data_IF_017213193040
#
_entry.id   IF_017213193040
#
_cell.length_a   1.000
_cell.length_b   1.000
_cell.length_c   1.000
_cell.angle_alpha   90.00
_cell.angle_beta   90.00
_cell.angle_gamma   90.00
#
_symmetry.space_group_name_H-M   'P 1'
#
loop_
_entity.id
_entity.type
_entity.pdbx_description
1 polymer ?
#
# COMPACT_ATOMS: atom_id res chain seq x y z
N UNK A 1 -17.05 14.97 -2.68
CA UNK A 1 -16.63 14.04 -3.24
C UNK A 1 -14.72 14.18 -3.23
N UNK A 2 -13.75 13.97 -2.40
CA UNK A 2 -12.60 13.66 -2.85
C UNK A 2 -12.13 14.22 -3.87
N UNK A 3 -11.36 14.67 -4.46
CA UNK A 3 -10.83 14.92 -5.99
C UNK A 3 -9.35 14.05 -5.77
N UNK A 4 -9.39 13.33 -5.50
CA UNK A 4 -8.30 12.08 -5.06
C UNK A 4 -6.90 11.72 -5.96
N UNK A 5 -6.36 13.13 -5.86
CA UNK A 5 -4.89 13.05 -6.46
C UNK A 5 -4.22 13.30 -5.43
N UNK A 6 -4.32 13.01 -4.41
CA UNK A 6 -3.10 13.65 -3.92
C UNK A 6 -2.21 12.65 -3.37
N UNK A 7 -1.14 12.99 -3.31
CA UNK A 7 0.12 11.78 -3.45
C UNK A 7 0.03 10.91 -2.25
N UNK A 8 -0.19 9.65 -2.21
CA UNK A 8 0.24 8.71 -1.28
C UNK A 8 1.97 8.51 -1.55
N UNK A 9 2.79 8.02 -0.02
CA UNK A 9 4.15 7.86 -0.14
C UNK A 9 3.79 6.25 0.03
N UNK A 10 4.29 5.70 -0.58
CA UNK A 10 4.38 4.12 -1.09
C UNK A 10 5.47 3.65 -0.24
N UNK A 11 7.07 4.02 -0.33
CA UNK A 11 7.90 3.57 0.22
C UNK A 11 8.81 4.95 0.62
N UNK A 12 9.43 4.97 1.15
CA UNK A 12 10.66 5.98 2.14
C UNK A 12 11.67 5.89 3.03
N UNK A 13 13.00 6.57 3.04
CA UNK A 13 14.10 5.87 3.83
C UNK A 13 14.02 7.45 4.56
N UNK A 14 14.43 6.70 5.85
CA UNK A 14 15.30 7.51 7.38
C UNK A 14 15.95 8.28 6.70
N UNK A 15 16.14 9.69 7.39
CA UNK A 15 17.01 10.47 7.11
C UNK A 15 18.14 10.47 7.84
N UNK A 16 19.56 10.22 7.20
CA UNK A 16 20.86 10.71 8.81
C UNK A 16 20.91 11.81 8.80
N UNK A 17 20.65 12.27 10.23
CA UNK A 17 21.04 13.77 10.68
C UNK A 17 22.44 13.86 11.12
N UNK A 18 23.03 14.94 10.70
CA UNK A 18 24.60 15.40 10.88
C UNK A 18 24.59 15.71 12.25
N UNK A 19 25.75 15.71 13.57
CA UNK A 19 26.22 15.58 14.80
C UNK A 19 25.14 15.60 15.67
N UNK A 20 24.09 14.61 15.85
CA UNK A 20 23.23 14.10 16.79
C UNK A 20 23.93 13.35 17.59
N UNK A 21 23.27 13.39 18.68
CA UNK A 21 23.75 13.17 20.11
C UNK A 21 23.10 12.33 20.97
N UNK A 22 23.29 11.48 21.79
CA UNK A 22 22.39 11.23 22.95
C UNK A 22 22.95 10.88 24.37
N UNK A 23 22.16 12.00 25.15
CA UNK A 23 22.44 12.22 26.64
C UNK A 23 22.40 10.33 27.14
N UNK A 24 23.74 10.28 27.72
CA UNK A 24 23.92 8.84 27.77
C UNK A 24 24.40 9.03 29.63
N UNK A 25 24.81 8.13 30.42
CA UNK A 25 25.07 8.00 31.98
C UNK A 25 27.03 7.03 31.74
N UNK A 26 28.02 7.38 31.30
CA UNK A 26 28.86 6.92 31.65
C UNK A 26 29.41 6.06 33.00
N UNK A 27 29.13 4.82 32.75
CA UNK A 27 29.23 3.46 33.64
C UNK A 27 30.07 4.11 34.65
N UNK A 28 31.85 4.17 33.82
CA UNK A 28 32.82 4.13 35.11
C UNK A 28 32.47 5.32 36.18
N UNK A 29 32.30 6.68 35.80
CA UNK A 29 31.85 7.78 36.54
C UNK A 29 30.90 8.39 37.19
N UNK A 30 29.91 7.74 36.70
CA UNK A 30 28.88 7.92 36.77
C UNK A 30 27.97 9.47 36.50
N UNK A 31 28.90 9.87 35.61
CA UNK A 31 28.43 11.49 34.56
C UNK A 31 27.33 10.84 33.89
N UNK A 32 27.25 12.09 33.34
CA UNK A 32 25.99 12.32 31.90
C UNK A 32 27.15 12.77 30.72
N UNK A 33 26.98 12.03 30.18
CA UNK A 33 27.82 12.32 28.63
C UNK A 33 27.19 12.50 27.72
N UNK A 34 27.40 13.30 26.58
CA UNK A 34 26.65 13.22 25.27
C UNK A 34 27.33 12.65 24.26
N UNK A 35 26.88 11.47 23.73
CA UNK A 35 27.30 10.36 22.86
C UNK A 35 26.91 10.80 21.17
N UNK A 36 27.75 10.77 20.26
CA UNK A 36 27.64 10.73 18.89
C UNK A 36 27.20 9.56 18.28
N UNK A 37 25.72 9.73 17.66
CA UNK A 37 25.15 8.43 17.26
C UNK A 37 24.91 8.89 15.44
N UNK A 38 24.90 7.91 15.19
CA UNK A 38 24.20 7.56 13.85
C UNK A 38 22.52 8.01 13.93
N UNK A 39 22.19 8.60 13.79
CA UNK A 39 20.62 9.21 14.12
C UNK A 39 19.88 9.23 12.62
N UNK A 40 19.10 8.63 12.44
CA UNK A 40 18.29 7.86 11.18
C UNK A 40 16.64 8.66 11.36
N UNK A 41 16.09 9.63 11.34
CA UNK A 41 15.31 10.20 11.88
C UNK A 41 13.92 10.03 10.76
N UNK A 42 13.24 9.29 11.41
CA UNK A 42 11.74 9.06 11.11
C UNK A 42 11.02 10.26 10.40
N UNK A 43 11.11 11.79 11.18
CA UNK A 43 10.41 12.77 11.17
C UNK A 43 11.02 13.46 9.81
N UNK A 44 12.15 13.38 9.47
CA UNK A 44 12.65 13.67 8.56
C UNK A 44 12.78 12.66 7.41
N UNK A 45 12.07 11.58 7.06
CA UNK A 45 12.56 10.48 6.51
C UNK A 45 11.72 11.37 4.97
N UNK A 46 12.71 10.60 3.66
CA UNK A 46 12.20 11.18 2.15
C UNK A 46 11.91 10.41 1.70
N UNK A 47 10.57 10.68 1.14
CA UNK A 47 9.52 9.40 0.00
C UNK A 47 10.34 8.94 -1.31
N UNK A 48 10.38 7.63 -1.32
CA UNK A 48 11.42 6.81 -2.49
C UNK A 48 10.09 6.53 -3.33
N UNK A 49 9.02 6.19 -3.19
CA UNK A 49 8.45 6.11 -4.07
C UNK A 49 6.69 6.61 -3.51
N UNK A 50 6.46 7.29 -4.40
CA UNK A 50 5.23 8.41 -4.71
C UNK A 50 4.23 8.16 -5.83
N UNK A 51 2.83 8.05 -5.72
CA UNK A 51 1.93 8.00 -6.41
C UNK A 51 0.33 8.66 -5.97
N UNK A 52 -0.14 8.95 -7.30
CA UNK A 52 -1.17 9.57 -6.75
C UNK A 52 -2.34 8.24 -6.08
N UNK A 53 -2.97 9.01 -5.26
CA UNK A 53 -4.15 8.47 -4.65
C UNK A 53 -5.03 7.99 -5.86
N UNK A 54 -5.53 6.42 -5.36
CA UNK A 54 -6.65 6.09 -6.29
C UNK A 54 -7.78 6.80 -5.69
N UNK A 55 -8.88 6.51 -6.76
CA UNK A 55 -10.62 6.64 -7.00
C UNK A 55 -10.77 5.10 -5.95
N UNK A 56 -10.57 4.39 -6.36
CA UNK A 56 -10.65 2.73 -5.51
C UNK A 56 -10.05 2.29 -5.88
N UNK A 57 -9.65 0.63 -4.99
CA UNK A 57 -9.11 -0.10 -5.31
C UNK A 57 -9.89 -1.32 -5.49
N UNK A 58 -9.73 -2.10 -6.38
CA UNK A 58 -10.75 -3.58 -6.96
C UNK A 58 -9.89 -4.67 -6.82
N UNK A 59 -10.37 -5.69 -6.01
CA UNK A 59 -9.94 -7.39 -6.22
C UNK A 59 -10.47 -7.83 -6.39
N UNK A 60 -10.01 -8.75 -7.40
CA UNK A 60 -11.36 -10.06 -8.25
C UNK A 60 -11.64 -10.70 -7.12
N UNK A 61 -12.64 -11.65 -8.11
CA UNK A 61 -13.25 -12.73 -6.72
C UNK A 61 -11.94 -13.98 -6.72
N UNK A 62 -12.20 -14.98 -5.55
CA UNK A 62 -11.04 -15.55 -5.38
C UNK A 62 -9.95 -15.08 -4.29
N UNK A 63 -10.41 -14.03 -4.08
CA UNK A 63 -9.48 -13.00 -3.12
C UNK A 63 -10.03 -12.39 -1.62
N UNK A 64 -11.30 -13.44 -1.16
CA UNK A 64 -12.22 -12.74 -0.58
C UNK A 64 -11.24 -12.84 0.91
N UNK A 65 -10.27 -13.45 1.54
CA UNK A 65 -9.78 -13.56 2.52
C UNK A 65 -8.76 -11.79 2.87
N UNK A 66 -8.31 -11.69 1.78
CA UNK A 66 -8.17 -9.95 1.67
C UNK A 66 -9.20 -9.34 2.08
N UNK A 67 -10.00 -9.26 1.17
CA UNK A 67 -11.26 -8.48 1.68
C UNK A 67 -11.84 -8.04 2.62
N UNK A 68 -11.61 -9.22 3.48
CA UNK A 68 -12.41 -9.40 4.73
C UNK A 68 -11.50 -8.95 6.10
N UNK A 69 -9.88 -9.45 5.78
CA UNK A 69 -9.23 -8.17 6.91
C UNK A 69 -9.48 -7.24 6.52
N UNK A 70 -9.43 -6.37 5.62
CA UNK A 70 -9.79 -4.76 5.17
C UNK A 70 -10.70 -4.61 5.70
N UNK A 71 -12.00 -5.50 6.08
CA UNK A 71 -13.64 -4.96 5.96
C UNK A 71 -13.23 -5.22 8.15
N UNK A 72 -12.51 -6.34 8.48
CA UNK A 72 -12.03 -6.49 9.70
C UNK A 72 -11.50 -5.72 10.62
N UNK A 73 -10.62 -4.50 9.91
CA UNK A 73 -9.75 -3.35 10.32
C UNK A 73 -10.49 -1.92 9.93
N UNK A 74 -11.74 -2.31 9.35
CA UNK A 74 -12.61 -1.51 9.77
C UNK A 74 -13.09 -0.83 8.53
N UNK A 75 -12.60 -1.00 6.77
CA UNK A 75 -12.27 -0.56 6.00
C UNK A 75 -14.50 -0.54 5.71
N UNK A 76 -14.90 0.42 4.63
CA UNK A 76 -15.63 -0.25 3.56
C UNK A 76 -15.61 -0.60 2.06
N UNK A 77 -16.50 -1.76 1.97
CA UNK A 77 -16.26 -1.58 0.73
C UNK A 77 -17.54 -2.60 0.05
N UNK A 78 -17.81 -2.51 -1.04
CA UNK A 78 -18.95 -3.17 -1.42
C UNK A 78 -18.53 -4.25 -2.64
N UNK A 79 -19.43 -5.25 -3.13
CA UNK A 79 -19.55 -6.18 -4.40
C UNK A 79 -19.93 -5.40 -5.36
N UNK A 80 -19.01 -5.79 -6.55
CA UNK A 80 -20.00 -5.79 -8.28
C UNK A 80 -21.21 -6.84 -8.30
N UNK A 81 -22.06 -5.82 -8.50
CA UNK A 81 -23.51 -6.90 -8.61
C UNK A 81 -23.64 -7.50 -10.40
N UNK A 82 -22.71 -7.09 -10.98
CA UNK A 82 -22.72 -7.57 -12.42
C UNK A 82 -21.38 -7.31 -12.72
N UNK A 83 -21.07 -8.25 -14.04
CA UNK A 83 -20.04 -7.53 -14.52
C UNK A 83 -19.95 -5.90 -14.96
N UNK A 84 -18.46 -5.94 -14.83
CA UNK A 84 -18.21 -4.13 -15.00
C UNK A 84 -16.70 -3.67 -16.28
N UNK A 85 -17.32 -4.04 -16.80
CA UNK A 85 -15.57 -3.42 -17.94
C UNK A 85 -15.36 -1.82 -17.73
N UNK A 86 -14.07 -1.16 -17.07
CA UNK A 86 -13.42 -0.09 -16.77
C UNK A 86 -12.06 -0.25 -16.76
N UNK A 87 -11.27 0.92 -17.37
CA UNK A 87 -9.90 0.80 -17.34
C UNK A 87 -9.64 1.15 -16.37
N UNK A 88 -8.36 0.87 -15.50
CA UNK A 88 -7.46 0.32 -13.97
C UNK A 88 -6.34 0.70 -14.69
N UNK A 89 -5.56 0.73 -13.27
CA UNK A 89 -4.39 0.38 -13.52
C UNK A 89 -3.90 -1.29 -12.74
N UNK A 90 -3.31 -1.83 -13.40
CA UNK A 90 -2.75 -3.01 -12.93
C UNK A 90 -1.44 -2.93 -12.53
N UNK A 91 -0.80 -3.94 -11.49
CA UNK A 91 0.50 -4.16 -10.92
C UNK A 91 0.93 -5.84 -11.56
N UNK A 92 1.86 -5.36 -12.23
CA UNK A 92 2.78 -6.78 -12.85
C UNK A 92 4.37 -6.44 -12.19
N UNK A 93 4.26 -7.84 -11.33
CA UNK A 93 5.31 -7.59 -10.54
C UNK A 93 7.21 -7.98 -11.58
N UNK A 94 8.00 -7.11 -11.11
CA UNK A 94 9.24 -6.88 -12.25
C UNK A 94 10.25 -7.71 -11.17
N UNK A 95 10.33 -7.37 -10.23
CA UNK A 95 11.53 -7.92 -9.02
C UNK A 95 10.08 -8.60 -8.01
N UNK A 96 11.17 -9.45 -7.48
CA UNK A 96 10.96 -10.24 -5.54
C UNK A 96 12.16 -10.64 -5.28
N UNK A 97 12.58 -10.12 -4.05
CA UNK A 97 13.47 -10.53 -2.95
C UNK A 97 12.80 -10.73 -1.57
N UNK A 98 13.49 -11.63 -1.07
CA UNK A 98 13.26 -12.00 0.20
C UNK A 98 13.62 -10.93 1.36
N UNK A 99 12.72 -9.96 2.21
CA UNK A 99 12.87 -9.04 2.72
C UNK A 99 12.67 -9.66 4.40
N UNK A 100 13.99 -10.34 4.38
CA UNK A 100 13.76 -11.06 6.05
C UNK A 100 12.55 -12.23 6.64
N UNK A 101 12.24 -11.93 7.69
CA UNK A 101 11.14 -12.43 8.65
C UNK A 101 10.67 -11.95 9.23
N UNK A 102 9.33 -11.80 10.12
CA UNK A 102 8.57 -11.76 10.85
C UNK A 102 7.57 -11.97 11.67
N UNK A 103 7.77 -12.56 12.97
CA UNK A 103 6.52 -13.24 13.68
C UNK A 103 6.46 -14.52 13.05
N UNK A 104 7.62 -15.32 12.74
CA UNK A 104 7.47 -16.67 11.85
C UNK A 104 6.76 -16.88 10.35
N UNK A 105 6.97 -15.75 9.89
CA UNK A 105 6.45 -15.26 8.73
C UNK A 105 7.36 -14.61 7.47
N UNK A 106 8.00 -15.12 6.37
CA UNK A 106 8.87 -14.84 5.26
C UNK A 106 8.50 -13.53 4.49
N UNK A 107 8.85 -12.72 5.10
CA UNK A 107 8.96 -11.22 3.95
C UNK A 107 9.16 -10.96 2.67
N UNK A 108 8.68 -10.36 2.03
CA UNK A 108 9.24 -10.30 0.17
C UNK A 108 8.72 -8.84 0.17
N UNK A 109 9.98 -8.39 -0.67
CA UNK A 109 10.26 -7.10 -1.49
C UNK A 109 9.97 -7.30 -2.49
N UNK A 110 9.03 -6.39 -3.49
CA UNK A 110 8.52 -6.20 -4.67
C UNK A 110 8.98 -5.53 -5.40
N UNK A 111 9.45 -5.18 -6.47
CA UNK A 111 8.90 -3.81 -7.33
C UNK A 111 7.95 -4.28 -8.39
N UNK A 112 7.40 -3.55 -9.08
CA UNK A 112 6.14 -3.52 -10.16
C UNK A 112 6.07 -2.54 -11.20
N UNK A 113 5.76 -3.04 -11.97
CA UNK A 113 5.06 -2.10 -13.53
C UNK A 113 3.77 -1.92 -13.08
N UNK A 114 3.10 -0.70 -13.25
CA UNK A 114 1.92 -0.20 -13.38
C UNK A 114 1.29 0.17 -15.06
N UNK A 115 0.35 -0.71 -15.35
CA UNK A 115 -0.31 -0.56 -17.06
C UNK A 115 -1.58 -0.47 -16.29
N UNK A 116 -1.80 0.59 -17.30
CA UNK A 116 -3.17 1.54 -17.10
C UNK A 116 -4.06 0.16 -18.68
N UNK A 117 -5.36 -0.23 -18.47
CA UNK A 117 -5.57 -1.10 -19.63
C UNK A 117 -6.88 -1.52 -19.06
N UNK A 118 -7.82 -1.72 -20.11
CA UNK A 118 -9.32 -2.03 -19.92
C UNK A 118 -9.66 -3.49 -19.30
N UNK A 119 -10.15 -3.23 -18.30
CA UNK A 119 -10.74 -5.20 -17.48
C UNK A 119 -12.02 -5.36 -17.05
N UNK A 120 -12.14 -6.24 -17.82
CA UNK A 120 -13.73 -6.87 -17.31
C UNK A 120 -13.45 -7.17 -15.62
N UNK A 121 -14.37 -6.54 -15.10
CA UNK A 121 -14.47 -7.02 -13.45
C UNK A 121 -15.62 -7.98 -13.56
N UNK A 122 -15.41 -9.30 -12.93
CA UNK A 122 -16.48 -10.02 -12.94
C UNK A 122 -17.31 -9.59 -11.32
N UNK A 123 -18.61 -10.24 -11.46
CA UNK A 123 -19.58 -9.83 -10.39
C UNK A 123 -19.08 -10.61 -9.28
N UNK A 124 -19.09 -9.95 -8.27
CA UNK A 124 -18.67 -10.02 -6.84
C UNK A 124 -17.29 -9.36 -7.13
N UNK A 125 -16.40 -9.19 -7.73
CA UNK A 125 -15.14 -8.29 -7.38
C UNK A 125 -15.80 -7.14 -6.19
N UNK A 126 -14.66 -7.43 -5.02
CA UNK A 126 -14.59 -6.07 -4.29
C UNK A 126 -14.14 -4.85 -4.87
N UNK A 127 -14.72 -3.71 -4.31
CA UNK A 127 -14.36 -2.73 -4.45
C UNK A 127 -14.22 -1.60 -3.19
N UNK A 128 -13.60 -1.16 -2.92
CA UNK A 128 -13.32 -0.43 -1.72
C UNK A 128 -12.66 1.20 -2.15
N UNK A 129 -13.55 2.13 -1.70
CA UNK A 129 -13.36 3.38 -2.16
C UNK A 129 -12.54 4.16 -1.02
N UNK A 130 -11.34 5.37 -1.83
CA UNK A 130 -10.49 5.95 -0.80
C UNK A 130 -11.02 7.09 -0.32
N UNK A 131 -12.13 7.31 -0.80
CA UNK A 131 -13.33 8.53 0.15
C UNK A 131 -13.99 7.79 1.22
N UNK A 132 -13.07 7.36 2.36
CA UNK A 132 -13.48 7.42 3.72
C UNK A 132 -12.11 7.26 4.41
N UNK A 133 -12.49 7.54 5.73
CA UNK A 133 -10.96 7.95 6.78
C UNK A 133 -9.95 7.10 6.66
N UNK A 134 -10.14 5.56 6.58
CA UNK A 134 -9.04 4.94 6.74
C UNK A 134 -8.31 4.46 5.37
N UNK A 135 -8.39 5.64 4.40
CA UNK A 135 -7.84 5.45 3.09
C UNK A 135 -6.40 5.22 3.29
N UNK A 136 -5.68 5.57 4.27
CA UNK A 136 -4.36 5.32 4.24
C UNK A 136 -3.79 4.31 4.71
N UNK A 137 -4.46 3.30 5.43
CA UNK A 137 -4.78 1.95 5.40
C UNK A 137 -5.04 1.13 4.39
N UNK A 138 -5.98 1.39 3.61
CA UNK A 138 -6.19 0.81 2.13
C UNK A 138 -5.20 0.52 1.34
N UNK A 139 -4.46 1.82 1.01
CA UNK A 139 -2.99 2.03 0.67
C UNK A 139 -1.68 1.46 0.92
N UNK A 140 -1.67 1.73 2.31
CA UNK A 140 -0.55 0.49 3.05
C UNK A 140 -1.03 -1.16 2.70
N UNK A 141 -1.93 -1.42 2.88
CA UNK A 141 -2.11 -2.91 2.72
C UNK A 141 -1.87 -3.22 1.29
N UNK A 142 -2.55 -2.67 0.18
CA UNK A 142 -2.81 -2.42 -1.11
C UNK A 142 -2.22 -2.07 -2.38
N UNK A 143 -1.00 -1.02 -1.75
CA UNK A 143 -0.14 -0.72 -3.13
C UNK A 143 1.33 -1.76 -2.66
N UNK A 144 1.59 -3.00 -3.59
CA UNK A 144 2.52 -3.79 -2.98
C UNK A 144 3.79 -3.46 -2.68
N UNK A 145 4.52 -2.70 -3.33
CA UNK A 145 5.90 -1.88 -2.98
C UNK A 145 6.01 -1.57 -1.22
N UNK A 146 4.34 -1.48 -0.33
CA UNK A 146 4.34 -0.69 0.57
C UNK A 146 4.72 -1.60 2.05
N UNK A 147 5.82 -1.01 2.81
CA UNK A 147 6.10 -1.91 3.98
C UNK A 147 5.49 -3.23 4.77
N UNK A 148 4.04 -2.60 5.05
CA UNK A 148 3.15 -3.57 5.59
C UNK A 148 1.74 -3.73 4.59
N UNK A 149 2.18 -3.71 3.37
CA UNK A 149 1.55 -4.66 2.22
C UNK A 149 1.53 -6.31 2.43
N UNK A 150 0.31 -6.39 2.14
CA UNK A 150 -0.18 -7.81 1.75
C UNK A 150 0.80 -8.00 0.96
N UNK A 151 1.12 -7.64 -0.35
CA UNK A 151 2.50 -8.59 -0.79
C UNK A 151 3.35 -8.80 0.17
N UNK A 152 3.77 -7.62 1.16
CA UNK A 152 4.88 -8.07 1.48
C UNK A 152 5.06 -8.77 2.60
N UNK A 153 3.54 -8.68 2.80
CA UNK A 153 3.44 -10.51 4.58
C UNK A 153 3.08 -11.62 3.60
N UNK A 154 2.60 -11.89 1.87
CA UNK A 154 2.62 -13.31 1.39
C UNK A 154 1.07 -12.97 1.69
N UNK A 155 0.13 -12.25 2.01
CA UNK A 155 -1.26 -12.46 1.49
C UNK A 155 -1.78 -12.60 -0.04
N UNK A 156 -0.95 -11.68 -0.47
CA UNK A 156 -1.11 -11.86 -1.94
C UNK A 156 0.62 -12.08 -2.46
N UNK A 157 0.05 -13.73 -2.67
CA UNK A 157 1.08 -14.20 -3.66
C UNK A 157 1.59 -13.35 -5.00
N UNK A 158 2.63 -12.92 -4.75
CA UNK A 158 3.24 -12.74 -6.20
C UNK A 158 4.81 -12.75 -6.92
N UNK A 159 4.88 -13.11 -8.06
CA UNK A 159 5.22 -13.77 -8.60
C UNK A 159 5.84 -12.81 -9.97
N UNK A 160 7.64 -13.00 -9.72
CA UNK A 160 8.02 -12.10 -11.37
C UNK A 160 7.37 -12.33 -12.82
N UNK A 161 7.24 -11.31 -13.29
CA UNK A 161 6.15 -11.59 -14.76
C UNK A 161 4.52 -11.93 -14.55
N UNK A 162 4.19 -12.03 -13.00
CA UNK A 162 2.84 -12.40 -13.11
C UNK A 162 1.92 -10.78 -12.60
N UNK A 163 0.73 -10.88 -12.99
CA UNK A 163 -0.28 -9.81 -12.49
C UNK A 163 -0.73 -9.62 -11.66
N UNK A 164 -0.66 -8.58 -10.08
CA UNK A 164 -1.56 -8.67 -9.02
C UNK A 164 -2.81 -8.68 -8.85
N UNK A 165 -3.76 -9.66 -8.21
CA UNK A 165 -5.34 -9.49 -8.25
C UNK A 165 -5.76 -8.04 -7.53
N UNK A 166 -5.09 -7.03 -7.39
CA UNK A 166 -5.14 -5.72 -7.32
C UNK A 166 -5.34 -5.11 -8.09
N UNK A 167 -6.19 -3.93 -7.79
CA UNK A 167 -6.33 -2.99 -9.44
C UNK A 167 -6.55 -1.50 -8.77
N UNK A 168 -6.24 -0.37 -9.30
CA UNK A 168 -6.06 1.04 -9.16
C UNK A 168 -7.32 1.39 -10.02
N UNK A 169 -8.14 1.97 -9.57
CA UNK A 169 -9.21 3.03 -10.67
C UNK A 169 -9.16 4.29 -10.30
N UNK A 170 -8.19 5.28 -10.94
CA UNK A 170 -7.96 6.26 -10.83
C UNK A 170 -8.50 7.16 -11.72
N UNK A 171 -9.87 7.09 -12.53
CA UNK A 171 -11.16 7.71 -12.91
C UNK A 171 -12.43 8.62 -12.00
N UNK A 172 -12.32 9.31 -11.78
CA UNK A 172 -14.19 10.28 -11.18
C UNK A 172 -14.71 9.08 -11.42
N UNK A 173 -15.84 8.35 -10.63
CA UNK A 173 -16.69 7.36 -10.63
C UNK A 173 -18.00 8.08 -11.96
N UNK A 174 -18.24 9.16 -11.35
CA UNK A 174 -19.63 10.06 -12.03
C UNK A 174 -18.96 9.78 -13.80
N UNK A 175 -17.77 9.42 -14.17
CA UNK A 175 -17.48 9.76 -15.44
C UNK A 175 -17.05 8.22 -16.06
N UNK A 176 -17.42 7.21 -15.56
CA UNK A 176 -17.11 6.39 -16.02
C UNK A 176 -18.23 4.72 -15.25
N UNK A 177 -18.30 3.77 -16.04
CA UNK A 177 -19.27 2.98 -15.62
C UNK A 177 -19.69 2.27 -14.36
N UNK A 178 -18.42 3.01 -13.46
CA UNK A 178 -18.87 2.97 -12.07
C UNK A 178 -19.93 3.83 -11.46
N UNK A 179 -20.13 4.83 -11.86
CA UNK A 179 -21.48 5.90 -11.59
C UNK A 179 -22.61 5.22 -10.64
N UNK A 180 -23.18 4.35 -11.54
CA UNK A 180 -24.24 3.29 -10.71
C UNK A 180 -24.03 2.95 -9.41
N UNK A 181 -22.99 2.55 -8.78
CA UNK A 181 -22.36 1.88 -7.47
C UNK A 181 -22.35 2.63 -6.81
N UNK A 182 -22.05 4.33 -6.87
CA UNK A 182 -21.36 5.19 -5.78
C UNK A 182 -22.30 5.89 -5.16
N UNK A 183 -23.49 5.18 -4.34
CA UNK A 183 -24.17 5.67 -3.51
C UNK A 183 -23.66 6.27 -2.16
#
# INVERSE_FOLDING_TARGET
MPNDNDPIIIDSENKELENETLEMVDIATGTVQDIPVKYLSATDAEPTLVRDRPTAYLIKPGHEEIAEKLMDQGLKGFRLPKNVSLPAEAFTVTSKEPAGNYEQRELVEVETEVTKKDITFPKGTYVFLTAQPQTNLLSLSLEPESVDSYTTFGYVLSEVGQELPIYRFTIDPKKSNMKPFMK
#
